data_IF_470794501568
#
_entry.id   IF_470794501568
#
_cell.length_a   1.000
_cell.length_b   1.000
_cell.length_c   1.000
_cell.angle_alpha   90.00
_cell.angle_beta   90.00
_cell.angle_gamma   90.00
#
_symmetry.space_group_name_H-M   'P 1'
#
loop_
_entity.id
_entity.type
_entity.pdbx_description
1 polymer ?
#
# COMPACT_ATOMS: atom_id res chain seq x y z
N UNK A 1 18.21 4.10 10.52
CA UNK A 1 17.62 3.90 9.53
C UNK A 1 18.31 2.07 8.89
N UNK A 2 18.78 1.77 9.02
CA UNK A 2 19.86 0.65 8.08
C UNK A 2 19.19 -0.53 9.73
N UNK A 3 19.44 0.07 10.42
CA UNK A 3 18.95 -0.76 11.69
C UNK A 3 17.21 -0.90 11.32
N UNK A 4 16.33 -0.03 11.65
CA UNK A 4 15.08 -0.05 10.93
C UNK A 4 14.33 -0.28 10.41
N UNK A 5 15.02 -1.21 9.32
CA UNK A 5 14.91 -1.93 8.09
C UNK A 5 15.28 -3.23 8.65
N UNK A 6 16.42 -3.93 9.20
CA UNK A 6 16.38 -5.17 9.62
C UNK A 6 15.40 -5.45 10.83
N UNK A 7 15.14 -4.54 12.11
CA UNK A 7 14.05 -4.60 12.74
C UNK A 7 12.44 -5.07 12.13
N UNK A 8 12.26 -4.03 11.10
CA UNK A 8 10.87 -4.44 10.48
C UNK A 8 10.97 -5.84 9.64
N UNK A 9 11.81 -6.03 9.14
CA UNK A 9 11.95 -7.89 8.67
C UNK A 9 11.69 -8.82 9.56
N UNK A 10 12.21 -8.01 11.04
CA UNK A 10 12.57 -9.80 11.67
C UNK A 10 10.94 -9.62 12.50
N UNK A 11 10.49 -8.39 12.56
CA UNK A 11 8.96 -7.91 13.13
C UNK A 11 7.52 -8.91 12.19
N UNK A 12 8.19 -8.99 10.76
CA UNK A 12 7.13 -9.76 10.49
C UNK A 12 7.30 -11.47 10.34
N UNK A 13 8.28 -11.89 10.95
CA UNK A 13 8.20 -13.44 11.08
C UNK A 13 8.02 -13.73 12.28
N UNK A 14 7.65 -12.39 13.47
CA UNK A 14 7.04 -12.57 14.51
C UNK A 14 5.97 -13.22 14.86
N UNK A 15 5.15 -14.14 15.82
CA UNK A 15 3.96 -14.77 16.09
C UNK A 15 2.77 -13.96 15.81
N UNK A 16 2.78 -12.36 17.01
CA UNK A 16 1.33 -11.94 16.54
C UNK A 16 1.31 -11.29 15.02
N UNK A 17 2.39 -11.25 14.17
CA UNK A 17 2.25 -10.91 13.11
C UNK A 17 2.10 -11.89 12.17
N UNK A 18 1.96 -12.97 12.56
CA UNK A 18 1.13 -14.03 11.72
C UNK A 18 0.23 -14.47 11.51
N UNK A 19 -0.48 -13.78 12.40
CA UNK A 19 -2.02 -13.82 12.68
C UNK A 19 -2.70 -12.61 11.56
N UNK A 20 -1.97 -11.55 11.75
CA UNK A 20 -1.97 -10.13 10.96
C UNK A 20 -2.39 -10.86 9.57
N UNK A 21 -0.75 -11.27 9.15
CA UNK A 21 -0.34 -11.77 7.97
C UNK A 21 -1.44 -13.02 7.31
N UNK A 22 -1.80 -13.74 7.91
CA UNK A 22 -2.93 -14.55 7.42
C UNK A 22 -4.59 -13.81 7.43
N UNK A 23 -4.76 -13.17 8.42
CA UNK A 23 -6.15 -12.16 7.70
C UNK A 23 -5.53 -11.47 6.52
N UNK A 24 -5.15 -10.65 6.57
CA UNK A 24 -4.73 -9.83 5.35
C UNK A 24 -4.34 -10.69 4.10
N UNK A 25 -3.92 -11.85 4.07
CA UNK A 25 -3.67 -13.06 2.92
C UNK A 25 -4.84 -12.87 2.54
N UNK A 26 -5.77 -13.10 3.49
CA UNK A 26 -7.47 -14.27 3.01
C UNK A 26 -8.02 -13.18 2.52
N UNK A 27 -8.03 -12.15 2.91
CA UNK A 27 -9.13 -10.79 2.58
C UNK A 27 -8.42 -10.32 1.20
N UNK A 28 -7.07 -10.65 1.10
CA UNK A 28 -6.30 -9.66 -0.28
C UNK A 28 -7.01 -11.12 -1.33
N UNK A 29 -6.73 -12.48 -1.23
CA UNK A 29 -7.09 -13.29 -1.80
C UNK A 29 -9.03 -13.32 -2.26
N UNK A 30 -9.81 -13.19 -1.05
CA UNK A 30 -11.05 -13.10 -1.21
C UNK A 30 -11.55 -11.89 -2.68
N UNK A 31 -10.51 -10.62 -2.36
CA UNK A 31 -11.15 -9.48 -3.18
C UNK A 31 -10.35 -9.64 -4.42
N UNK A 32 -9.01 -10.92 -4.60
CA UNK A 32 -8.95 -11.13 -6.35
C UNK A 32 -9.78 -12.31 -6.73
N UNK A 33 -10.61 -12.74 -6.04
CA UNK A 33 -11.55 -13.72 -6.75
C UNK A 33 -12.75 -12.83 -6.64
N UNK A 34 -13.11 -11.99 -6.04
CA UNK A 34 -14.24 -10.98 -6.46
C UNK A 34 -13.69 -10.61 -7.79
N UNK A 35 -12.86 -9.32 -7.94
CA UNK A 35 -12.35 -8.87 -8.87
C UNK A 35 -12.18 -9.56 -10.29
N UNK A 36 -11.97 -10.96 -9.88
CA UNK A 36 -11.80 -12.12 -11.03
C UNK A 36 -13.14 -12.24 -11.64
N UNK A 37 -13.93 -12.47 -10.76
CA UNK A 37 -15.77 -12.61 -11.12
C UNK A 37 -16.10 -11.52 -11.81
N UNK A 38 -15.58 -10.48 -10.94
CA UNK A 38 -16.72 -9.26 -11.88
C UNK A 38 -16.11 -9.30 -13.02
N UNK A 39 -14.83 -9.16 -13.26
CA UNK A 39 -14.15 -8.94 -14.50
C UNK A 39 -14.59 -10.45 -15.79
N UNK A 40 -14.28 -11.35 -15.49
CA UNK A 40 -14.62 -12.53 -16.31
C UNK A 40 -16.27 -12.50 -16.73
N UNK A 41 -17.49 -12.03 -15.56
CA UNK A 41 -18.25 -11.84 -16.09
C UNK A 41 -18.60 -10.46 -17.14
N UNK A 42 -17.88 -9.55 -17.27
CA UNK A 42 -17.69 -8.51 -17.81
C UNK A 42 -17.38 -9.16 -19.07
N UNK A 43 -16.29 -9.30 -19.25
CA UNK A 43 -15.67 -9.82 -20.24
C UNK A 43 -16.42 -10.73 -21.58
N UNK A 44 -17.29 -11.90 -20.56
CA UNK A 44 -18.61 -12.83 -21.52
C UNK A 44 -19.72 -11.74 -21.93
N UNK A 45 -19.80 -10.68 -20.85
CA UNK A 45 -20.70 -9.69 -21.65
C UNK A 45 -20.57 -9.36 -23.43
N UNK A 46 -18.82 -9.07 -22.86
CA UNK A 46 -18.50 -8.44 -24.66
C UNK A 46 -18.12 -8.57 -25.44
N UNK A 47 -18.17 -10.55 -25.13
CA UNK A 47 -17.32 -11.35 -26.37
C UNK A 47 -18.75 -11.87 -27.13
N UNK A 48 -19.23 -11.32 -27.90
CA UNK A 48 -19.74 -12.16 -29.47
C UNK A 48 -19.10 -12.25 -30.41
N UNK A 49 -18.53 -13.28 -30.28
CA UNK A 49 -17.47 -12.96 -31.52
C UNK A 49 -17.53 -14.68 -32.73
N UNK A 50 -18.17 -14.36 -33.46
CA UNK A 50 -18.34 -15.38 -34.37
C UNK A 50 -17.06 -16.19 -35.12
N UNK A 51 -16.24 -15.38 -35.27
CA UNK A 51 -14.84 -15.82 -35.93
C UNK A 51 -13.79 -15.94 -35.12
N UNK A 52 -13.41 -17.49 -35.44
CA UNK A 52 -12.25 -18.26 -34.34
C UNK A 52 -11.17 -17.57 -34.32
N UNK A 53 -10.20 -17.10 -35.34
CA UNK A 53 -9.04 -16.42 -34.98
C UNK A 53 -9.40 -14.91 -34.17
N UNK A 54 -10.32 -14.47 -34.30
CA UNK A 54 -10.55 -12.95 -33.63
C UNK A 54 -10.83 -13.28 -32.30
N UNK A 55 -11.81 -14.74 -32.09
CA UNK A 55 -11.74 -15.33 -30.88
C UNK A 55 -10.68 -15.47 -30.10
N UNK A 56 -9.46 -15.87 -30.66
CA UNK A 56 -8.21 -16.33 -30.00
C UNK A 56 -7.27 -15.03 -29.65
N UNK A 57 -7.32 -14.02 -30.61
CA UNK A 57 -6.60 -12.96 -30.19
C UNK A 57 -7.34 -12.50 -29.27
N UNK A 58 -8.79 -12.23 -29.49
CA UNK A 58 -9.61 -11.91 -27.93
C UNK A 58 -9.10 -12.17 -26.74
N UNK A 59 -9.15 -13.50 -26.92
CA UNK A 59 -8.55 -14.77 -25.65
C UNK A 59 -7.07 -14.54 -25.08
N UNK A 60 -6.06 -13.88 -25.66
CA UNK A 60 -5.15 -13.93 -25.58
C UNK A 60 -4.89 -12.59 -25.31
N UNK A 61 -5.51 -11.28 -25.70
CA UNK A 61 -5.69 -9.76 -25.12
C UNK A 61 -6.33 -10.15 -23.72
N UNK A 62 -7.50 -10.95 -23.52
CA UNK A 62 -8.01 -10.75 -21.82
C UNK A 62 -7.45 -11.65 -20.96
N UNK A 63 -6.30 -12.41 -21.25
CA UNK A 63 -5.69 -12.90 -20.98
C UNK A 63 -4.69 -11.99 -20.22
N UNK A 64 -3.93 -11.38 -21.42
CA UNK A 64 -3.06 -10.38 -20.96
C UNK A 64 -3.60 -9.46 -20.14
N UNK A 65 -4.64 -8.90 -20.35
CA UNK A 65 -5.25 -8.14 -19.41
C UNK A 65 -5.24 -8.39 -18.11
N UNK A 66 -5.55 -9.73 -17.81
CA UNK A 66 -6.03 -9.96 -16.02
C UNK A 66 -4.75 -10.53 -15.87
N UNK A 67 -3.68 -10.74 -16.47
CA UNK A 67 -1.90 -10.86 -15.54
C UNK A 67 -1.56 -9.55 -15.48
N UNK A 68 -1.81 -8.27 -16.13
CA UNK A 68 -1.93 -7.22 -16.15
C UNK A 68 -2.56 -6.23 -14.97
N UNK A 69 -3.75 -6.94 -14.88
CA UNK A 69 -5.15 -6.37 -14.23
C UNK A 69 -4.63 -6.93 -12.88
N UNK A 70 -4.24 -8.27 -12.52
CA UNK A 70 -3.64 -8.73 -11.40
C UNK A 70 -2.32 -8.18 -10.58
N UNK A 71 -1.49 -8.19 -11.39
CA UNK A 71 -0.43 -7.10 -11.01
C UNK A 71 -0.35 -5.30 -10.95
N UNK A 72 -1.37 -4.83 -11.82
CA UNK A 72 -1.54 -3.33 -11.20
C UNK A 72 -2.81 -3.54 -10.17
N UNK A 73 -3.32 -4.60 -9.52
CA UNK A 73 -4.63 -4.85 -8.42
C UNK A 73 -3.58 -5.30 -6.90
N UNK A 74 -2.13 -6.06 -7.06
CA UNK A 74 -1.46 -5.92 -6.09
C UNK A 74 -1.42 -4.72 -5.07
N UNK A 75 -0.96 -3.85 -5.88
CA UNK A 75 -0.22 -2.40 -4.90
C UNK A 75 -1.72 -1.69 -4.33
N UNK A 76 -3.20 -1.35 -5.01
CA UNK A 76 -4.24 -1.42 -4.09
C UNK A 76 -4.93 -2.01 -3.57
N UNK A 77 -4.63 -3.51 -3.56
CA UNK A 77 -5.35 -4.56 -2.40
C UNK A 77 -4.17 -4.88 -1.30
N UNK A 78 -3.16 -4.52 -1.39
CA UNK A 78 -2.00 -4.31 -0.44
C UNK A 78 -1.90 -3.39 0.66
N UNK A 79 -2.71 -1.78 -0.22
CA UNK A 79 -3.00 -0.87 0.27
C UNK A 79 -4.07 -0.68 1.08
N UNK A 80 -5.49 -1.41 0.71
CA UNK A 80 -6.88 -1.25 1.39
C UNK A 80 -6.25 -2.55 3.04
N UNK A 81 -5.51 -3.61 2.53
CA UNK A 81 -5.40 -4.40 3.63
C UNK A 81 -4.32 -3.74 5.01
N UNK A 82 -3.38 -3.04 4.34
CA UNK A 82 -2.69 -2.16 5.42
C UNK A 82 -3.43 -1.38 5.81
N UNK A 83 -4.61 -0.64 5.66
CA UNK A 83 -5.25 0.51 6.10
C UNK A 83 -6.24 -0.22 7.06
N UNK A 84 -6.45 -1.53 6.74
CA UNK A 84 -7.32 -2.20 8.10
C UNK A 84 -6.32 -2.53 8.97
N UNK A 85 -5.07 -3.23 8.87
CA UNK A 85 -4.33 -3.91 9.60
C UNK A 85 -3.41 -2.83 10.37
N UNK A 86 -3.32 -1.35 10.37
CA UNK A 86 -2.75 -0.16 10.23
C UNK A 86 -2.40 0.15 11.89
N UNK A 87 -3.70 -0.06 12.26
CA UNK A 87 -3.73 0.36 14.06
C UNK A 87 -3.46 -0.92 15.05
N UNK A 88 -3.74 -2.02 14.40
CA UNK A 88 -3.14 -3.10 15.41
C UNK A 88 -1.35 -3.24 15.22
N UNK A 89 -1.18 -3.17 13.84
CA UNK A 89 0.47 -3.01 13.47
C UNK A 89 1.54 -1.74 13.93
N UNK A 90 0.72 -0.77 14.39
CA UNK A 90 1.04 0.28 15.17
C UNK A 90 1.05 0.62 16.31
N UNK A 91 0.31 -0.01 17.11
CA UNK A 91 0.00 -0.51 18.69
C UNK A 91 1.51 -1.23 18.77
N UNK A 92 0.97 -2.24 18.25
CA UNK A 92 2.73 -3.42 18.40
C UNK A 92 3.78 -2.72 18.39
N UNK A 93 4.04 -1.65 17.51
CA UNK A 93 5.35 -1.18 17.19
C UNK A 93 5.47 -0.25 17.92
N UNK A 94 4.73 0.65 18.42
CA UNK A 94 4.59 1.75 19.47
C UNK A 94 4.89 1.46 20.95
N UNK A 95 4.31 0.36 21.73
CA UNK A 95 4.32 -0.48 22.16
C UNK A 95 5.97 -1.39 22.53
N UNK A 96 6.74 -1.53 21.24
CA UNK A 96 7.78 -2.20 21.33
C UNK A 96 9.08 -0.71 21.35
N UNK A 97 8.93 0.00 20.24
CA UNK A 97 9.45 1.57 20.63
C UNK A 97 9.48 2.38 22.14
N UNK A 98 8.16 2.20 22.67
CA UNK A 98 8.62 2.93 23.78
C UNK A 98 7.24 2.16 24.77
N UNK A 99 7.48 1.36 25.61
CA UNK A 99 6.64 0.47 26.55
C UNK A 99 6.19 1.38 27.27
N UNK A 100 6.34 2.25 27.74
CA UNK A 100 5.85 3.52 28.74
C UNK A 100 5.24 4.85 28.52
N UNK A 101 5.57 5.02 26.92
CA UNK A 101 4.70 5.72 26.20
C UNK A 101 2.96 6.10 26.07
N UNK A 102 2.66 6.93 25.85
CA UNK A 102 0.52 6.84 25.28
C UNK A 102 0.77 6.03 23.79
N UNK A 103 0.34 5.29 24.14
CA UNK A 103 -0.45 4.29 23.02
C UNK A 103 -1.19 5.53 22.09
N UNK A 104 -1.50 4.93 20.88
CA UNK A 104 -1.71 5.91 19.68
C UNK A 104 -3.70 5.80 19.65
N UNK A 105 -4.46 6.73 19.55
CA UNK A 105 -5.71 6.23 19.58
C UNK A 105 -6.56 5.77 18.10
N UNK A 106 -6.75 4.33 17.83
CA UNK A 106 -7.55 4.15 16.58
C UNK A 106 -8.34 4.81 15.83
N UNK A 107 -8.05 4.68 14.47
CA UNK A 107 -9.20 5.61 14.08
C UNK A 107 -10.68 5.29 13.70
N UNK A 108 -11.49 5.54 14.06
CA UNK A 108 -13.04 5.01 14.07
C UNK A 108 -12.84 3.88 12.88
N UNK A 109 -14.25 3.28 12.45
CA UNK A 109 -13.69 2.01 11.64
C UNK A 109 -14.37 2.67 10.32
N UNK A 110 -15.54 3.71 10.37
CA UNK A 110 -15.67 4.69 9.18
C UNK A 110 -14.76 5.09 8.76
N UNK A 111 -14.00 5.98 9.23
CA UNK A 111 -13.06 7.27 8.54
C UNK A 111 -11.41 6.21 7.99
N UNK A 112 -11.14 4.67 8.94
CA UNK A 112 -9.98 3.98 8.07
C UNK A 112 -10.90 3.39 6.95
N UNK A 113 -12.33 3.12 7.17
CA UNK A 113 -12.35 2.53 5.61
C UNK A 113 -12.77 3.68 4.43
N UNK A 114 -13.36 4.75 4.76
CA UNK A 114 -13.09 5.93 3.80
C UNK A 114 -11.58 6.32 3.41
N UNK A 115 -10.47 6.29 4.54
CA UNK A 115 -8.90 6.78 3.96
C UNK A 115 -8.53 4.92 2.98
N UNK A 116 -8.85 3.98 3.18
CA UNK A 116 -8.67 2.82 2.75
C UNK A 116 -8.93 2.91 1.38
N UNK A 117 -10.05 3.50 1.28
CA UNK A 117 -10.74 3.43 -0.45
C UNK A 117 -10.27 4.72 -1.20
N UNK A 118 -10.43 5.90 -0.65
CA UNK A 118 -9.21 7.18 -1.50
C UNK A 118 -7.94 6.45 -1.71
N UNK A 119 -7.08 6.10 -0.40
CA UNK A 119 -5.40 5.39 -0.44
C UNK A 119 -5.39 4.46 -2.09
N UNK A 120 -6.54 3.30 -2.01
CA UNK A 120 -6.53 2.42 -3.24
C UNK A 120 -6.95 3.03 -4.06
N UNK A 121 -8.38 4.37 -4.49
CA UNK A 121 -8.31 4.97 -5.58
C UNK A 121 -7.06 5.69 -6.15
N UNK A 122 -6.27 6.37 -5.46
CA UNK A 122 -5.10 7.03 -5.81
C UNK A 122 -4.10 5.90 -6.00
N UNK A 123 -3.71 5.55 -4.97
CA UNK A 123 -2.61 3.72 -6.12
C UNK A 123 -3.19 3.61 -7.07
N UNK A 124 -4.37 3.31 -7.30
CA UNK A 124 -4.88 2.58 -8.98
C UNK A 124 -4.82 3.95 -10.06
N UNK A 125 -4.99 5.49 -9.56
CA UNK A 125 -4.61 6.31 -10.42
C UNK A 125 -2.78 6.75 -10.55
N UNK A 126 -2.39 6.36 -9.65
CA UNK A 126 -0.89 6.05 -9.81
C UNK A 126 -0.03 5.62 -10.64
N UNK A 127 -0.65 4.25 -10.48
CA UNK A 127 -0.61 2.95 -11.74
C UNK A 127 -1.05 2.99 -13.08
N UNK A 128 -2.19 3.51 -12.68
CA UNK A 128 -2.54 3.74 -14.55
C UNK A 128 -1.35 5.22 -15.06
N UNK A 129 -1.52 5.88 -14.17
CA UNK A 129 -0.69 7.25 -15.13
C UNK A 129 0.95 6.40 -15.15
N UNK A 130 1.66 5.68 -14.32
CA UNK A 130 2.83 5.05 -14.60
C UNK A 130 2.80 4.16 -15.80
N UNK A 131 1.71 3.41 -15.90
CA UNK A 131 1.64 2.84 -17.49
C UNK A 131 1.90 3.10 -18.24
N UNK A 132 1.11 4.30 -18.59
CA UNK A 132 1.52 5.43 -19.82
C UNK A 132 2.71 6.16 -19.98
N UNK A 133 3.50 6.16 -18.84
CA UNK A 133 5.05 6.75 -19.04
C UNK A 133 6.36 6.09 -19.18
N UNK A 134 5.54 4.42 -18.80
CA UNK A 134 6.77 3.31 -19.23
C UNK A 134 6.86 3.36 -20.79
N UNK A 135 6.57 4.07 -21.52
CA UNK A 135 5.98 4.57 -23.03
C UNK A 135 7.05 5.38 -23.25
N UNK A 136 8.04 6.40 -22.23
CA UNK A 136 9.07 6.92 -22.34
C UNK A 136 10.13 6.38 -21.58
N UNK A 137 11.41 6.07 -22.84
CA UNK A 137 12.20 5.41 -22.07
C UNK A 137 13.23 6.12 -21.07
N UNK A 138 13.47 5.26 -20.11
CA UNK A 138 14.32 5.83 -18.61
C UNK A 138 13.42 6.94 -17.88
N UNK A 139 12.40 7.51 -18.72
CA UNK A 139 11.79 8.49 -17.86
C UNK A 139 10.15 7.73 -16.81
N UNK A 140 9.48 6.37 -17.09
CA UNK A 140 8.70 5.79 -16.62
C UNK A 140 9.49 5.08 -15.37
N UNK A 141 10.40 4.60 -15.10
CA UNK A 141 10.31 4.18 -13.56
C UNK A 141 10.88 5.21 -12.65
N UNK A 142 11.89 6.19 -13.22
CA UNK A 142 11.86 7.29 -12.23
C UNK A 142 10.66 8.02 -11.71
N UNK A 143 9.63 8.32 -12.69
CA UNK A 143 8.43 8.89 -12.82
C UNK A 143 7.35 7.94 -11.57
N UNK A 144 7.35 6.53 -12.08
CA UNK A 144 6.77 5.66 -11.20
C UNK A 144 6.92 5.40 -9.49
N UNK A 145 8.73 5.61 -9.67
CA UNK A 145 9.47 5.71 -8.19
C UNK A 145 8.79 6.68 -7.21
N UNK A 146 8.83 8.31 -8.05
CA UNK A 146 8.81 9.41 -7.72
C UNK A 146 7.40 9.63 -6.87
N UNK A 147 6.43 8.92 -8.17
CA UNK A 147 5.17 9.31 -7.59
C UNK A 147 4.34 7.89 -6.58
N UNK A 148 5.11 6.52 -6.43
CA UNK A 148 4.76 5.83 -5.73
C UNK A 148 5.64 6.60 -4.07
N UNK A 149 6.44 6.83 -4.35
CA UNK A 149 7.50 7.50 -3.07
C UNK A 149 6.64 8.65 -2.51
N UNK A 150 5.90 9.37 -2.96
CA UNK A 150 5.24 10.68 -2.68
C UNK A 150 3.95 9.97 -2.31
N UNK A 151 3.18 9.24 -2.99
CA UNK A 151 2.23 8.83 -2.43
C UNK A 151 2.16 7.86 -1.11
N UNK A 152 2.75 7.07 -0.81
CA UNK A 152 3.13 6.09 -0.02
C UNK A 152 3.66 6.99 1.43
N UNK A 153 4.90 7.39 1.16
CA UNK A 153 4.79 8.70 1.80
C UNK A 153 4.30 9.49 3.02
N UNK A 154 3.54 10.07 1.92
CA UNK A 154 2.42 11.07 2.46
C UNK A 154 1.05 10.42 3.02
N UNK A 155 0.60 9.25 2.94
CA UNK A 155 -0.67 8.52 2.99
C UNK A 155 -0.08 7.84 4.24
N UNK A 156 0.77 6.71 4.62
CA UNK A 156 1.18 6.23 5.54
C UNK A 156 2.01 7.04 6.92
N UNK A 157 2.51 8.02 6.56
CA UNK A 157 2.82 8.77 7.52
C UNK A 157 1.57 9.33 8.21
N UNK A 158 0.55 9.99 7.25
CA UNK A 158 -0.91 10.95 7.99
C UNK A 158 -1.56 9.95 9.11
N UNK A 159 -1.00 8.55 8.48
CA UNK A 159 -2.06 7.42 9.36
C UNK A 159 -0.82 7.31 10.72
N UNK A 160 0.45 7.37 10.45
CA UNK A 160 0.90 7.49 12.05
C UNK A 160 0.86 8.63 12.72
N UNK A 161 0.85 9.56 12.08
CA UNK A 161 0.48 10.73 12.86
C UNK A 161 -0.81 11.07 13.34
N UNK A 162 -1.76 10.90 12.59
CA UNK A 162 -3.26 10.99 13.22
C UNK A 162 -3.71 10.29 14.35
N UNK A 163 -2.71 9.07 14.99
CA UNK A 163 -2.89 8.20 16.38
C UNK A 163 -2.65 9.09 17.46
N UNK A 164 -1.75 10.25 17.42
CA UNK A 164 -1.75 11.04 18.33
C UNK A 164 -2.38 12.46 18.31
N UNK A 165 -2.20 12.89 16.70
CA UNK A 165 -2.30 14.29 16.22
C UNK A 165 -3.78 14.33 15.62
N UNK A 166 -4.46 15.80 15.39
CA UNK A 166 -5.89 16.06 14.68
C UNK A 166 -5.54 15.27 13.20
N UNK A 167 -5.94 15.68 12.23
CA UNK A 167 -5.79 15.57 10.71
C UNK A 167 -5.14 16.80 10.46
N UNK A 168 -5.55 18.28 11.32
CA UNK A 168 -4.81 19.50 10.51
C UNK A 168 -3.14 19.12 11.14
N UNK A 169 -3.28 18.86 12.59
CA UNK A 169 -1.67 18.83 12.98
C UNK A 169 -0.65 17.53 12.12
N UNK A 170 -1.36 16.51 11.81
CA UNK A 170 -0.72 15.65 11.08
C UNK A 170 -0.18 16.32 9.82
N UNK A 171 -1.03 17.07 8.96
CA UNK A 171 -0.28 17.53 7.80
C UNK A 171 0.29 18.09 8.24
N UNK A 172 0.30 19.29 9.16
CA UNK A 172 1.39 20.17 9.51
C UNK A 172 2.76 19.24 9.78
N UNK A 173 2.75 18.59 10.93
CA UNK A 173 3.73 17.80 10.82
C UNK A 173 4.59 17.46 9.75
N UNK A 174 3.81 17.12 8.59
CA UNK A 174 3.95 16.18 7.42
C UNK A 174 5.00 17.03 6.35
N UNK A 175 4.35 18.36 6.47
CA UNK A 175 4.70 19.35 5.62
C UNK A 175 5.61 19.72 6.03
N UNK A 176 6.71 19.97 7.15
CA UNK A 176 7.46 20.44 8.07
C UNK A 176 8.63 19.53 7.79
N UNK A 177 8.04 18.20 7.54
CA UNK A 177 9.39 16.97 7.61
C UNK A 177 9.18 16.29 5.99
N UNK A 178 8.62 16.92 4.97
CA UNK A 178 8.10 16.63 3.70
C UNK A 178 9.60 15.90 2.87
N UNK A 179 10.60 16.04 2.90
CA UNK A 179 11.89 15.30 2.19
C UNK A 179 11.78 14.47 3.28
N UNK A 180 12.12 13.95 4.57
CA UNK A 180 12.29 12.76 5.55
C UNK A 180 10.78 12.06 5.10
N UNK A 181 9.57 12.90 5.15
CA UNK A 181 8.75 11.49 4.39
C UNK A 181 8.77 11.21 2.99
N UNK A 182 9.30 11.70 2.12
CA UNK A 182 9.44 11.45 0.88
C UNK A 182 10.44 10.55 1.17
N UNK A 183 11.50 10.84 1.29
CA UNK A 183 12.46 9.84 1.17
C UNK A 183 12.35 8.08 1.94
N UNK A 184 11.59 8.11 2.97
CA UNK A 184 10.85 7.12 3.44
C UNK A 184 10.25 6.58 2.60
N UNK A 185 8.87 7.12 2.06
CA UNK A 185 7.74 6.95 0.95
C UNK A 185 8.86 6.30 -0.43
N UNK A 186 9.86 6.73 -0.34
CA UNK A 186 10.71 5.92 -1.87
C UNK A 186 10.89 4.49 -1.23
N UNK A 187 11.64 4.20 0.03
CA UNK A 187 12.28 3.10 0.64
C UNK A 187 11.11 2.02 0.26
N UNK A 188 9.40 2.62 0.64
CA UNK A 188 8.26 1.77 0.50
C UNK A 188 8.01 1.30 -0.35
N UNK A 189 8.35 2.20 -1.98
CA UNK A 189 8.12 2.44 -3.29
C UNK A 189 9.31 1.28 -3.49
N UNK A 190 10.14 1.35 -3.25
CA UNK A 190 11.06 0.26 -4.22
C UNK A 190 11.02 -1.51 -3.46
N UNK A 191 10.43 -1.32 -1.43
CA UNK A 191 10.08 -2.44 -1.96
C UNK A 191 8.61 -2.80 -2.00
N UNK A 192 7.28 -2.04 -2.78
CA UNK A 192 6.75 -2.56 -3.51
C UNK A 192 7.11 -2.95 -4.63
N UNK A 193 8.28 -2.37 -5.38
CA UNK A 193 8.65 -2.55 -6.76
C UNK A 193 8.91 -4.29 -6.91
N UNK A 194 9.02 -5.26 -5.60
CA UNK A 194 9.46 -6.73 -6.22
C UNK A 194 8.13 -7.30 -5.25
N UNK A 195 7.23 -8.03 -6.33
CA UNK A 195 5.90 -8.79 -6.12
C UNK A 195 5.59 -9.03 -5.14
N UNK A 196 7.01 -10.66 -4.77
CA UNK A 196 6.76 -11.08 -3.81
C UNK A 196 6.70 -10.75 -2.34
N UNK A 197 7.57 -9.61 -2.15
CA UNK A 197 8.00 -8.44 -1.15
C UNK A 197 6.27 -7.58 -0.53
N UNK A 198 5.57 -6.75 -1.96
CA UNK A 198 4.87 -6.08 -2.10
C UNK A 198 3.48 -6.78 -1.26
N UNK A 199 3.38 -7.91 -1.36
CA UNK A 199 2.64 -8.33 0.21
C UNK A 199 2.82 -7.82 1.71
N UNK A 200 4.20 -7.36 2.09
CA UNK A 200 4.53 -7.40 3.24
C UNK A 200 4.65 -5.66 3.00
N UNK A 201 4.46 -5.14 1.96
CA UNK A 201 4.52 -3.89 2.35
C UNK A 201 3.79 -3.43 3.22
N UNK A 202 2.40 -3.81 3.50
CA UNK A 202 1.79 -3.18 4.64
C UNK A 202 2.19 -2.96 6.02
N UNK A 203 2.73 -3.67 6.37
CA UNK A 203 3.63 -4.27 7.58
C UNK A 203 4.97 -3.33 7.48
N UNK A 204 5.92 -3.74 6.51
CA UNK A 204 7.01 -2.59 6.39
C UNK A 204 6.91 -1.19 6.40
N UNK A 205 5.81 -0.82 5.72
CA UNK A 205 5.44 0.91 5.59
C UNK A 205 4.45 1.32 6.79
N UNK A 206 3.92 0.42 7.70
CA UNK A 206 3.18 1.04 8.78
C UNK A 206 4.77 0.82 10.08
N UNK A 207 5.22 0.07 10.03
CA UNK A 207 6.74 0.06 11.39
C UNK A 207 7.13 1.06 10.68
N UNK A 208 7.85 0.90 9.51
CA UNK A 208 8.78 2.58 9.60
C UNK A 208 8.18 4.14 9.13
N UNK A 209 7.14 4.23 9.09
CA UNK A 209 6.15 5.43 9.21
C UNK A 209 5.72 5.81 10.83
N UNK A 210 5.44 4.43 11.71
CA UNK A 210 5.32 4.53 13.40
C UNK A 210 6.44 5.69 13.50
N UNK A 211 8.23 4.57 13.55
CA UNK A 211 9.13 5.14 13.86
C UNK A 211 9.93 6.12 13.08
N UNK A 212 9.29 6.64 12.08
CA UNK A 212 9.53 7.74 11.54
C UNK A 212 8.32 9.40 12.28
N UNK A 213 7.68 9.25 12.75
CA UNK A 213 6.16 9.94 13.23
C UNK A 213 7.28 9.86 14.73
N UNK A 214 7.71 9.05 15.72
CA UNK A 214 8.23 9.42 16.64
C UNK A 214 9.48 10.02 16.54
N UNK A 215 10.48 9.52 15.51
CA UNK A 215 11.23 10.36 15.66
C UNK A 215 11.49 12.32 15.31
N UNK A 216 10.17 12.11 14.46
CA UNK A 216 10.18 13.64 14.14
C UNK A 216 8.92 14.29 15.15
N UNK A 217 8.24 13.64 16.00
CA UNK A 217 7.18 13.89 17.17
C UNK A 217 8.04 13.83 18.29
N UNK A 218 9.12 13.22 18.82
CA UNK A 218 9.99 13.14 20.14
C UNK A 218 10.85 14.02 19.98
N UNK A 219 11.48 15.15 18.78
CA UNK A 219 12.28 15.92 18.27
C UNK A 219 12.01 17.65 18.87
N UNK A 220 10.33 17.27 19.59
CA UNK A 220 9.96 18.79 19.92
C UNK A 220 9.87 18.28 21.72
#
# INVERSE_FOLDING_TARGET
MMQDVFDSLNDIASPPFRRVMVKSLALTAAVLVLVWIGLDRLALHFVAVNSSWLATLIAWLIGLGLVAGLVLLAAPVSSLVASFFFDEIAAHVEAEIDPQGATGRPAPIVDATLAALRFGALTLLVGLVSLVLLFVPGVGLIAWLAANGYLLGREYFEFAAMRFHSAVEARALRRSNAGAVFVYGVLIAIFVAVPIVNLLTPLFATTLMVRLHRRVAGGQ
#
